data_IF_963942725967
#
_entry.id   IF_963942725967
#
_cell.length_a   1.000
_cell.length_b   1.000
_cell.length_c   1.000
_cell.angle_alpha   90.00
_cell.angle_beta   90.00
_cell.angle_gamma   90.00
#
_symmetry.space_group_name_H-M   'P 1'
#
loop_
_entity.id
_entity.type
_entity.pdbx_description
1 polymer ?
#
# COMPACT_ATOMS: atom_id res chain seq x y z
N UNK A 1 -35.42 9.87 -46.05
CA UNK A 1 -36.49 10.71 -45.02
C UNK A 1 -37.70 9.79 -44.54
N UNK A 2 -37.10 9.39 -43.27
CA UNK A 2 -38.18 8.21 -43.27
C UNK A 2 -39.29 9.38 -41.99
N UNK A 3 -40.46 9.63 -42.04
CA UNK A 3 -41.82 9.98 -41.74
C UNK A 3 -41.73 9.88 -40.03
N UNK A 4 -41.21 10.33 -38.89
CA UNK A 4 -41.49 10.19 -37.75
C UNK A 4 -43.24 10.82 -37.59
N UNK A 5 -44.14 9.50 -38.10
CA UNK A 5 -45.49 9.99 -37.56
C UNK A 5 -45.99 9.11 -36.44
N UNK A 6 -46.06 10.28 -35.66
CA UNK A 6 -46.69 9.36 -34.15
C UNK A 6 -46.66 8.03 -33.93
N UNK A 7 -45.88 7.70 -33.41
CA UNK A 7 -45.90 6.64 -32.56
C UNK A 7 -46.92 6.53 -31.46
N UNK A 8 -48.01 5.17 -31.28
CA UNK A 8 -48.40 5.26 -29.96
C UNK A 8 -47.74 5.61 -28.69
N UNK A 9 -48.26 6.35 -27.55
CA UNK A 9 -47.26 6.46 -26.01
C UNK A 9 -46.32 5.11 -25.88
N UNK A 10 -47.14 4.12 -25.85
CA UNK A 10 -47.28 2.96 -25.48
C UNK A 10 -45.68 2.49 -26.09
N UNK A 11 -45.32 2.58 -27.77
CA UNK A 11 -44.40 2.57 -28.52
C UNK A 11 -42.95 3.04 -28.14
N UNK A 12 -43.50 4.80 -28.27
CA UNK A 12 -42.26 5.54 -27.64
C UNK A 12 -41.87 4.86 -25.93
N UNK A 13 -42.67 4.74 -25.25
CA UNK A 13 -42.31 4.71 -24.14
C UNK A 13 -41.46 2.91 -23.45
N UNK A 14 -41.75 2.17 -24.33
CA UNK A 14 -41.02 1.12 -24.74
C UNK A 14 -39.51 1.01 -25.36
N UNK A 15 -39.56 2.21 -26.52
CA UNK A 15 -38.27 2.68 -26.60
C UNK A 15 -37.12 3.01 -25.69
N UNK A 16 -38.11 4.24 -25.43
CA UNK A 16 -37.43 4.82 -23.76
C UNK A 16 -37.20 3.95 -22.82
N UNK A 17 -37.72 2.67 -22.48
CA UNK A 17 -37.73 1.96 -21.78
C UNK A 17 -35.90 0.62 -22.33
N UNK A 18 -36.41 0.57 -23.37
CA UNK A 18 -35.55 -0.08 -23.75
C UNK A 18 -34.06 0.91 -24.09
N UNK A 19 -33.77 2.07 -24.36
CA UNK A 19 -32.93 2.90 -23.97
C UNK A 19 -32.39 3.03 -22.73
N UNK A 20 -32.94 3.30 -21.85
CA UNK A 20 -32.86 3.69 -20.21
C UNK A 20 -32.09 1.83 -19.71
N UNK A 21 -32.58 0.74 -20.04
CA UNK A 21 -32.53 -0.39 -19.81
C UNK A 21 -30.77 -0.62 -19.99
N UNK A 22 -30.42 -0.23 -20.90
CA UNK A 22 -29.07 -0.03 -21.86
C UNK A 22 -28.03 0.66 -21.23
N UNK A 23 -28.48 1.83 -20.40
CA UNK A 23 -27.47 3.03 -19.79
C UNK A 23 -27.79 2.50 -18.38
N UNK A 24 -28.65 1.90 -17.56
CA UNK A 24 -29.04 1.28 -16.16
C UNK A 24 -27.85 1.00 -15.48
N UNK A 25 -26.88 0.17 -16.27
CA UNK A 25 -25.45 0.22 -15.60
C UNK A 25 -24.88 0.63 -15.67
N UNK A 26 -24.32 1.83 -16.42
CA UNK A 26 -23.60 3.43 -16.34
C UNK A 26 -24.46 3.72 -14.81
N UNK A 27 -25.75 4.39 -15.38
CA UNK A 27 -26.73 4.74 -13.93
C UNK A 27 -26.03 4.52 -12.96
N UNK A 28 -26.35 2.92 -12.31
CA UNK A 28 -25.69 2.15 -11.46
C UNK A 28 -24.48 2.32 -10.96
N UNK A 29 -23.22 2.36 -12.22
CA UNK A 29 -22.10 2.24 -11.42
C UNK A 29 -21.50 3.61 -11.61
N UNK A 30 -22.05 4.89 -11.82
CA UNK A 30 -21.80 6.19 -11.22
C UNK A 30 -22.77 6.32 -9.98
N UNK A 31 -23.71 5.86 -9.34
CA UNK A 31 -24.43 5.78 -8.46
C UNK A 31 -23.40 4.94 -7.18
N UNK A 32 -23.09 4.49 -7.26
CA UNK A 32 -22.41 3.22 -6.54
C UNK A 32 -20.88 3.88 -6.21
N UNK A 33 -20.37 4.59 -7.38
CA UNK A 33 -19.16 5.21 -7.33
C UNK A 33 -19.35 7.07 -6.56
N UNK A 34 -20.60 7.05 -6.64
CA UNK A 34 -21.03 8.53 -5.90
C UNK A 34 -21.14 8.21 -4.82
N UNK A 35 -22.01 7.32 -4.19
CA UNK A 35 -22.23 6.64 -3.11
C UNK A 35 -21.01 6.66 -1.92
N UNK A 36 -20.25 5.87 -2.56
CA UNK A 36 -18.71 5.71 -2.44
C UNK A 36 -18.06 6.49 -2.20
N UNK A 37 -18.18 7.42 -3.09
CA UNK A 37 -17.41 8.99 -2.98
C UNK A 37 -17.83 9.79 -1.81
N UNK A 38 -19.07 10.19 -1.65
CA UNK A 38 -19.79 10.93 -1.02
C UNK A 38 -19.61 10.40 0.82
N UNK A 39 -20.08 9.28 0.91
CA UNK A 39 -20.16 8.49 2.06
C UNK A 39 -19.06 8.39 2.75
N UNK A 40 -17.23 8.52 1.80
CA UNK A 40 -16.18 8.84 2.01
C UNK A 40 -15.83 9.83 2.50
N UNK A 41 -16.59 11.21 1.64
CA UNK A 41 -16.19 12.49 2.19
C UNK A 41 -16.94 12.97 3.67
N UNK A 42 -18.08 12.13 3.88
CA UNK A 42 -18.46 12.79 4.88
C UNK A 42 -18.32 11.94 5.87
N UNK A 43 -17.95 10.30 6.04
CA UNK A 43 -17.24 10.11 7.03
C UNK A 43 -15.53 10.71 7.41
N UNK A 44 -14.67 11.23 6.30
CA UNK A 44 -13.69 12.19 6.26
C UNK A 44 -14.28 13.29 7.35
N UNK A 45 -15.03 13.85 6.74
CA UNK A 45 -15.14 15.57 7.65
C UNK A 45 -15.79 15.11 8.86
N UNK A 46 -16.75 14.02 9.55
CA UNK A 46 -16.76 14.35 10.84
C UNK A 46 -16.59 13.29 11.34
N UNK A 47 -14.98 12.20 10.97
CA UNK A 47 -14.54 11.34 11.87
C UNK A 47 -14.47 12.02 13.27
N UNK A 48 -13.90 12.57 13.51
CA UNK A 48 -13.67 13.33 15.30
C UNK A 48 -14.67 13.38 15.60
N UNK A 49 -16.19 13.47 15.38
CA UNK A 49 -17.25 13.77 15.99
C UNK A 49 -18.39 12.21 16.25
N UNK A 50 -17.89 11.44 14.79
CA UNK A 50 -19.00 10.78 14.71
C UNK A 50 -18.41 9.39 15.82
N UNK A 51 -19.55 8.61 16.64
CA UNK A 51 -19.00 7.36 17.12
C UNK A 51 -18.72 6.00 16.54
N UNK A 52 -18.23 5.39 17.27
CA UNK A 52 -17.54 4.24 16.83
C UNK A 52 -18.54 2.97 16.02
N UNK A 53 -19.75 3.49 16.69
CA UNK A 53 -20.94 2.29 16.01
C UNK A 53 -21.26 3.20 14.61
N UNK A 54 -21.79 4.17 14.67
CA UNK A 54 -21.97 5.08 12.99
C UNK A 54 -20.47 5.29 12.50
N UNK A 55 -19.39 4.94 12.69
CA UNK A 55 -17.85 4.75 12.05
C UNK A 55 -18.12 3.30 11.08
N UNK A 56 -18.55 2.06 12.45
CA UNK A 56 -19.05 0.54 11.52
C UNK A 56 -19.74 0.32 10.28
N UNK A 57 -20.83 1.35 10.84
CA UNK A 57 -21.97 1.57 10.02
C UNK A 57 -21.53 1.83 8.63
N UNK A 58 -20.92 2.80 8.67
CA UNK A 58 -20.13 4.02 7.65
C UNK A 58 -19.24 2.82 6.13
N UNK A 59 -18.45 1.93 7.51
CA UNK A 59 -17.02 1.03 6.87
C UNK A 59 -18.41 -0.43 6.24
N UNK A 60 -19.07 -0.74 6.36
CA UNK A 60 -20.12 -1.85 6.00
C UNK A 60 -20.82 -0.71 4.91
N UNK A 61 -21.41 -0.02 4.52
CA UNK A 61 -21.74 0.44 3.33
C UNK A 61 -20.88 0.59 2.39
N UNK A 62 -19.60 1.46 2.87
CA UNK A 62 -18.32 1.79 1.48
C UNK A 62 -17.99 0.31 0.93
N UNK A 63 -17.94 -0.83 1.99
CA UNK A 63 -17.38 -2.13 1.60
C UNK A 63 -18.53 -3.06 0.73
N UNK A 64 -19.80 -2.84 1.42
CA UNK A 64 -20.94 -3.50 0.43
C UNK A 64 -21.30 -2.78 -0.92
N UNK A 65 -20.41 -1.61 -1.47
CA UNK A 65 -20.74 -1.15 -2.67
C UNK A 65 -19.51 -1.52 -3.58
N UNK A 66 -18.64 -2.20 -2.93
CA UNK A 66 -17.37 -2.63 -3.82
C UNK A 66 -16.22 -1.24 -3.42
N UNK A 67 -16.42 -0.15 -2.51
CA UNK A 67 -15.48 0.78 -2.34
C UNK A 67 -14.80 0.62 -1.36
N UNK A 68 -13.35 0.32 -1.57
CA UNK A 68 -12.33 -0.02 -0.98
C UNK A 68 -11.71 0.12 0.23
N UNK A 69 -13.16 0.21 1.14
CA UNK A 69 -12.79 0.39 2.35
C UNK A 69 -11.66 0.18 3.16
N UNK A 70 -11.06 -0.93 3.24
CA UNK A 70 -9.80 -1.05 4.29
C UNK A 70 -8.49 -0.30 3.81
N UNK A 71 -8.99 0.68 2.72
CA UNK A 71 -7.49 1.44 2.59
C UNK A 71 -7.64 3.37 2.99
N UNK A 72 -8.97 3.48 3.42
CA UNK A 72 -9.25 4.87 3.81
C UNK A 72 -9.45 4.25 5.15
N UNK A 73 -9.55 3.46 5.61
CA UNK A 73 -9.42 3.08 6.94
C UNK A 73 -8.10 3.56 7.63
N UNK A 74 -7.53 3.21 7.15
CA UNK A 74 -5.85 2.74 7.54
C UNK A 74 -5.20 4.21 7.30
N UNK A 75 -5.42 4.85 6.16
CA UNK A 75 -5.13 6.26 5.59
C UNK A 75 -5.58 6.98 6.23
N UNK A 76 -6.33 7.24 7.01
CA UNK A 76 -7.27 7.75 8.00
C UNK A 76 -7.00 8.10 9.19
N UNK A 77 -6.44 6.61 9.75
CA UNK A 77 -6.21 6.31 11.36
C UNK A 77 -4.65 6.33 11.42
N UNK A 78 -3.63 5.97 10.37
CA UNK A 78 -2.30 6.29 10.62
C UNK A 78 -1.96 7.56 9.74
N UNK A 79 -1.27 8.48 9.67
CA UNK A 79 -0.64 9.46 8.69
C UNK A 79 0.12 8.87 8.00
N UNK A 80 -0.10 7.46 7.75
CA UNK A 80 1.19 7.74 6.84
C UNK A 80 1.06 6.17 6.11
N UNK A 81 0.08 5.93 5.42
CA UNK A 81 0.74 4.79 4.31
C UNK A 81 0.83 4.81 2.82
N UNK A 82 1.51 4.01 2.21
CA UNK A 82 2.12 3.96 1.43
C UNK A 82 1.49 2.86 0.07
N UNK A 83 0.94 3.33 -0.63
CA UNK A 83 0.26 2.92 -1.31
C UNK A 83 0.95 2.79 -2.95
N UNK A 84 1.74 1.15 -2.80
CA UNK A 84 1.92 0.84 -4.11
C UNK A 84 1.25 0.59 -5.00
N UNK A 85 1.38 1.49 -6.41
CA UNK A 85 0.37 1.27 -7.65
C UNK A 85 0.41 0.17 -8.52
N UNK A 86 1.85 -0.50 -8.49
CA UNK A 86 2.23 -0.79 -9.94
C UNK A 86 3.10 -2.25 -9.04
N UNK A 87 2.26 -3.29 -8.99
CA UNK A 87 3.17 -4.28 -8.84
C UNK A 87 4.29 -4.96 -9.99
N UNK A 88 5.40 -4.74 -9.65
CA UNK A 88 6.92 -5.16 -10.47
C UNK A 88 7.26 -6.52 -10.41
N UNK A 89 7.39 -7.05 -9.37
CA UNK A 89 7.65 -8.20 -9.46
C UNK A 89 6.47 -9.15 -8.99
N UNK A 90 5.99 -9.63 -10.35
CA UNK A 90 4.70 -10.48 -10.13
C UNK A 90 5.58 -12.25 -10.60
N UNK A 91 5.34 -13.00 -9.77
CA UNK A 91 5.57 -14.46 -9.64
C UNK A 91 4.21 -15.15 -8.96
N UNK A 92 3.75 -15.65 -9.65
CA UNK A 92 2.77 -16.96 -9.15
C UNK A 92 3.41 -18.07 -8.57
N UNK A 93 4.44 -18.42 -8.81
CA UNK A 93 5.17 -19.52 -8.03
C UNK A 93 6.63 -19.08 -7.29
N UNK A 94 7.35 -17.99 -7.95
CA UNK A 94 8.48 -17.87 -7.48
C UNK A 94 8.86 -16.55 -7.89
N UNK A 95 9.76 -16.00 -7.01
CA UNK A 95 10.36 -14.27 -7.38
C UNK A 95 11.55 -14.69 -7.49
N UNK A 96 11.80 -13.78 -8.93
CA UNK A 96 13.84 -13.84 -8.87
C UNK A 96 14.19 -12.81 -8.35
N UNK A 97 14.92 -13.16 -6.88
CA UNK A 97 14.92 -12.02 -6.24
C UNK A 97 16.69 -11.65 -6.94
N UNK A 98 17.21 -12.04 -7.96
CA UNK A 98 18.20 -11.34 -8.43
C UNK A 98 17.56 -9.89 -9.63
N UNK A 99 16.37 -10.04 -9.88
CA UNK A 99 15.43 -8.94 -10.34
C UNK A 99 15.51 -8.03 -9.56
N UNK A 100 15.16 -8.37 -7.82
CA UNK A 100 14.69 -7.36 -6.73
C UNK A 100 16.08 -6.73 -6.78
N UNK A 101 17.61 -7.41 -6.60
CA UNK A 101 19.19 -7.28 -6.72
C UNK A 101 19.34 -6.37 -7.17
N UNK A 102 18.81 -6.19 -8.71
CA UNK A 102 19.26 -5.17 -9.44
C UNK A 102 18.88 -4.20 -9.12
N UNK A 103 16.99 -4.72 -9.21
CA UNK A 103 16.56 -3.46 -9.12
C UNK A 103 16.77 -1.76 -7.37
N UNK A 104 17.27 -2.84 -6.39
CA UNK A 104 17.86 -2.18 -5.67
C UNK A 104 19.36 -1.00 -5.59
N UNK A 105 20.67 -2.01 -6.78
CA UNK A 105 21.41 -1.38 -6.91
C UNK A 105 21.47 0.18 -7.57
N UNK A 106 20.35 0.27 -8.13
CA UNK A 106 19.57 1.51 -8.45
C UNK A 106 19.55 2.95 -7.82
N UNK A 107 19.48 2.33 -6.22
CA UNK A 107 19.28 3.08 -5.35
C UNK A 107 20.65 3.66 -4.78
N UNK A 108 21.36 2.41 -5.04
CA UNK A 108 22.68 3.02 -4.54
C UNK A 108 23.84 4.45 -4.68
N UNK A 109 23.43 4.93 -3.38
CA UNK A 109 24.69 6.25 -2.96
C UNK A 109 23.44 7.58 -2.86
N UNK A 110 22.35 6.56 -3.15
CA UNK A 110 20.80 7.67 -2.50
C UNK A 110 21.15 8.16 -1.52
N UNK A 111 19.95 8.89 -0.79
CA UNK A 111 19.61 9.19 0.60
C UNK A 111 17.85 10.17 0.32
N UNK A 112 17.38 9.47 1.29
CA UNK A 112 16.03 9.77 1.89
C UNK A 112 16.40 10.29 3.03
N UNK A 113 14.96 11.48 3.64
CA UNK A 113 14.68 12.28 4.54
C UNK A 113 13.64 11.71 5.28
N UNK A 114 13.56 11.13 6.46
CA UNK A 114 12.00 10.98 7.18
C UNK A 114 11.49 12.47 7.30
N UNK A 115 10.22 12.77 7.18
CA UNK A 115 9.74 13.83 7.24
C UNK A 115 9.06 14.01 8.14
N UNK A 116 8.77 13.62 9.15
CA UNK A 116 8.69 13.93 10.60
C UNK A 116 9.81 14.22 11.38
N UNK A 117 11.07 13.98 11.26
CA UNK A 117 12.28 14.53 11.88
C UNK A 117 13.36 15.14 11.42
N UNK A 118 13.45 15.20 9.37
CA UNK A 118 14.39 15.66 8.62
C UNK A 118 15.51 14.49 8.16
N UNK A 119 15.70 13.39 9.15
CA UNK A 119 16.42 12.24 9.62
C UNK A 119 16.89 11.60 8.27
N UNK A 120 18.31 11.99 7.88
CA UNK A 120 18.77 11.25 6.43
C UNK A 120 19.17 9.65 6.34
N UNK A 121 18.75 8.69 5.79
CA UNK A 121 18.55 7.81 5.69
C UNK A 121 19.52 7.23 4.35
N UNK A 122 20.41 6.70 4.35
CA UNK A 122 21.23 6.17 3.22
C UNK A 122 21.03 4.82 2.60
N UNK A 123 21.32 5.15 0.92
CA UNK A 123 20.77 3.60 0.56
C UNK A 123 22.38 3.35 0.68
N UNK A 124 22.79 2.17 1.50
CA UNK A 124 24.53 1.83 0.97
C UNK A 124 24.54 0.45 0.04
N UNK A 125 25.84 0.37 -0.57
CA UNK A 125 26.23 -0.85 -1.38
C UNK A 125 25.86 -2.40 -0.51
N UNK A 126 25.78 -2.17 0.66
CA UNK A 126 25.44 -3.56 1.54
C UNK A 126 23.91 -4.36 1.45
N UNK A 127 23.10 -3.12 1.05
CA UNK A 127 21.78 -2.84 1.25
C UNK A 127 21.00 -4.30 0.08
N UNK A 128 21.28 -4.27 -1.45
CA UNK A 128 20.83 -5.18 -1.85
C UNK A 128 21.49 -6.80 -1.76
N UNK A 129 22.45 -7.11 -1.62
CA UNK A 129 22.63 -8.33 -0.86
C UNK A 129 22.04 -8.78 0.07
N UNK A 130 22.17 -7.72 1.19
CA UNK A 130 21.66 -8.28 3.00
C UNK A 130 19.93 -8.39 2.27
N UNK A 131 18.91 -7.30 1.36
CA UNK A 131 17.98 -7.67 1.04
C UNK A 131 17.60 -8.96 0.61
N UNK A 132 18.27 -9.12 -0.05
CA UNK A 132 17.71 -10.50 -1.32
C UNK A 132 18.49 -11.51 -0.80
N UNK A 133 19.61 -11.39 0.48
CA UNK A 133 19.90 -12.87 0.64
C UNK A 133 20.14 -13.13 2.38
N UNK A 134 19.31 -12.52 2.78
CA UNK A 134 19.08 -12.84 4.29
C UNK A 134 18.35 -13.94 4.03
N UNK A 135 18.75 -14.16 5.57
CA UNK A 135 18.06 -15.36 6.52
C UNK A 135 16.17 -15.08 6.35
N UNK A 136 16.05 -13.34 7.10
CA UNK A 136 14.76 -13.17 7.16
C UNK A 136 14.33 -13.36 5.74
N UNK A 137 14.82 -13.18 4.71
CA UNK A 137 14.31 -13.65 3.18
C UNK A 137 14.17 -15.21 3.05
N UNK A 138 14.58 -15.75 3.47
CA UNK A 138 14.70 -17.37 3.07
C UNK A 138 13.36 -17.98 3.70
N UNK A 139 13.06 -17.24 4.84
CA UNK A 139 11.61 -18.24 5.46
C UNK A 139 10.56 -17.63 4.99
N UNK A 140 10.73 -16.54 4.36
CA UNK A 140 9.33 -15.89 3.00
C UNK A 140 8.53 -16.68 2.27
N UNK A 141 7.51 -16.72 2.19
CA UNK A 141 6.59 -17.36 0.80
C UNK A 141 5.47 -16.91 0.95
N UNK A 142 5.38 -17.00 -0.57
CA UNK A 142 3.50 -16.80 -1.11
C UNK A 142 3.57 -14.84 -0.86
N UNK A 143 2.39 -14.64 -0.40
CA UNK A 143 2.29 -12.97 -0.31
C UNK A 143 2.88 -12.68 0.10
N UNK A 144 3.93 -12.84 1.69
CA UNK A 144 4.73 -12.12 2.43
C UNK A 144 6.29 -11.72 1.52
N UNK A 145 6.88 -12.84 0.52
CA UNK A 145 7.30 -12.50 0.24
C UNK A 145 7.53 -11.53 -1.28
N UNK A 146 6.15 -11.87 -1.83
CA UNK A 146 5.75 -10.65 -2.69
C UNK A 146 5.82 -9.58 -2.00
N UNK A 147 5.36 -9.12 -1.23
CA UNK A 147 5.57 -8.10 -0.32
C UNK A 147 6.55 -7.69 -0.03
N UNK A 148 7.56 -8.32 0.47
CA UNK A 148 8.57 -7.74 0.55
C UNK A 148 9.61 -7.27 -0.80
N UNK A 149 9.34 -8.20 -1.96
CA UNK A 149 9.90 -7.98 -3.11
C UNK A 149 9.57 -6.50 -3.95
N UNK A 150 8.37 -6.13 -3.72
CA UNK A 150 7.83 -4.90 -4.32
C UNK A 150 7.90 -3.74 -3.13
N UNK A 151 8.09 -4.08 -1.36
CA UNK A 151 8.55 -2.86 -0.78
C UNK A 151 9.42 -2.39 -1.47
N UNK A 152 10.30 -3.28 -2.23
CA UNK A 152 11.82 -2.33 -2.98
C UNK A 152 11.17 -1.05 -3.57
N UNK A 153 10.08 -1.20 -4.44
CA UNK A 153 10.12 -0.23 -5.50
C UNK A 153 9.10 1.37 -4.63
N UNK A 154 9.42 1.13 -3.16
CA UNK A 154 8.46 2.07 -2.30
C UNK A 154 9.59 2.62 -1.59
N UNK A 155 10.94 2.10 -1.79
CA UNK A 155 11.80 2.37 -0.25
C UNK A 155 11.79 4.17 -0.11
N UNK A 156 11.79 4.69 -1.14
CA UNK A 156 12.02 6.31 -1.42
C UNK A 156 10.96 6.99 -0.14
N UNK A 157 9.39 6.32 -0.08
CA UNK A 157 8.21 6.49 0.35
C UNK A 157 8.06 6.15 1.74
N UNK A 158 8.82 4.64 1.88
CA UNK A 158 8.49 4.02 3.08
C UNK A 158 9.67 4.54 4.17
N UNK A 159 10.62 5.27 3.65
CA UNK A 159 11.10 6.22 4.15
C UNK A 159 11.33 7.47 5.23
N UNK A 160 10.06 8.30 4.13
CA UNK A 160 9.41 9.11 4.49
C UNK A 160 8.55 8.97 5.59
N UNK A 161 7.76 8.31 5.19
CA UNK A 161 6.83 7.73 5.96
C UNK A 161 7.34 6.86 7.69
N UNK A 162 8.30 6.84 7.91
CA UNK A 162 9.00 6.33 8.71
C UNK A 162 8.77 6.70 10.21
N UNK A 163 7.99 6.02 11.17
CA UNK A 163 7.60 5.96 12.89
C UNK A 163 8.17 5.39 13.47
N UNK A 164 8.12 5.65 14.79
CA UNK A 164 8.23 5.09 15.95
C UNK A 164 9.72 4.63 16.06
N UNK A 165 10.08 5.25 16.31
CA UNK A 165 11.89 5.08 16.20
C UNK A 165 12.34 3.84 17.50
N UNK A 166 12.63 2.80 16.98
CA UNK A 166 13.19 2.12 18.81
C UNK A 166 14.46 1.78 18.01
N UNK A 167 15.48 1.92 19.12
CA UNK A 167 16.87 1.63 19.61
C UNK A 167 17.00 0.77 19.88
N UNK A 168 18.11 -0.23 19.90
CA UNK A 168 18.68 -1.66 19.57
C UNK A 168 20.59 -1.16 19.81
N UNK A 169 21.32 -1.33 21.15
CA UNK A 169 22.76 -1.39 21.05
C UNK A 169 23.13 -2.86 20.03
N UNK A 170 24.18 -2.66 19.46
CA UNK A 170 24.82 -3.53 18.56
C UNK A 170 25.57 -4.50 19.68
N UNK A 171 25.23 -5.46 19.29
CA UNK A 171 25.81 -6.98 20.04
C UNK A 171 26.62 -7.60 19.65
N UNK A 172 26.76 -7.65 18.09
CA UNK A 172 27.45 -8.35 17.45
C UNK A 172 29.13 -7.71 16.68
N UNK A 173 30.26 -8.44 17.10
CA UNK A 173 31.42 -8.08 16.93
C UNK A 173 31.62 -7.61 15.29
N UNK A 174 30.98 -8.66 14.24
CA UNK A 174 30.63 -8.12 13.02
C UNK A 174 30.34 -6.86 12.36
N UNK A 175 29.36 -6.01 13.08
CA UNK A 175 28.92 -5.08 12.79
C UNK A 175 29.27 -3.66 13.34
N UNK A 176 30.78 -4.21 14.20
CA UNK A 176 31.45 -2.85 15.04
C UNK A 176 31.77 -1.40 14.43
N UNK A 177 31.81 -2.16 12.80
CA UNK A 177 32.14 -0.28 11.82
C UNK A 177 30.23 -0.14 11.40
N UNK A 178 29.97 -0.92 10.97
CA UNK A 178 28.42 -1.01 10.44
C UNK A 178 27.28 0.02 10.97
N UNK A 179 27.58 -1.14 12.27
CA UNK A 179 26.56 -0.21 13.22
C UNK A 179 27.50 0.41 14.46
N UNK A 180 28.44 1.22 14.37
CA UNK A 180 28.86 1.07 15.52
C UNK A 180 28.19 2.18 16.55
N UNK A 181 27.20 2.87 16.44
CA UNK A 181 26.39 3.30 16.85
C UNK A 181 25.01 3.13 17.63
N UNK A 182 24.89 1.54 17.17
CA UNK A 182 23.76 0.69 17.18
C UNK A 182 22.87 0.69 16.07
N UNK A 183 21.58 0.25 15.90
CA UNK A 183 20.45 -0.30 15.00
C UNK A 183 18.96 0.61 15.77
N UNK A 184 18.43 1.33 14.71
CA UNK A 184 17.46 1.84 14.64
C UNK A 184 16.27 0.65 14.40
N UNK A 185 15.23 0.52 14.55
CA UNK A 185 14.11 -0.07 13.87
C UNK A 185 12.92 1.26 13.84
N UNK A 186 12.11 1.28 12.35
CA UNK A 186 11.02 2.42 12.40
C UNK A 186 10.09 1.74 11.61
N UNK A 187 8.67 1.60 12.18
CA UNK A 187 7.44 1.46 11.83
C UNK A 187 6.79 1.61 10.11
N UNK A 188 6.59 1.57 9.12
CA UNK A 188 6.16 1.30 8.21
C UNK A 188 4.66 0.59 8.06
N UNK A 189 4.17 1.38 7.03
CA UNK A 189 2.99 0.40 6.38
C UNK A 189 3.02 0.81 5.07
N UNK A 190 2.79 -0.23 4.31
CA UNK A 190 1.98 -0.16 2.46
C UNK A 190 1.22 -0.97 2.28
N UNK A 191 0.93 -0.90 0.85
CA UNK A 191 -0.98 -1.64 0.59
C UNK A 191 -0.13 -1.92 -0.63
N UNK A 192 -0.18 -3.15 -0.83
CA UNK A 192 -0.16 -4.10 -2.56
C UNK A 192 -1.67 -4.26 -3.30
N UNK A 193 -1.67 -3.53 -4.45
CA UNK A 193 -3.11 -3.93 -4.78
C UNK A 193 -3.24 -5.81 -5.18
N UNK A 194 -4.27 -6.01 -5.47
CA UNK A 194 -4.44 -7.63 -5.66
C UNK A 194 -5.72 -7.33 -7.33
N UNK A 195 -5.02 -8.17 -8.25
CA UNK A 195 -6.17 -8.00 -9.23
C UNK A 195 -6.93 -8.90 -9.67
N UNK A 196 -8.20 -9.29 -10.37
CA UNK A 196 -8.93 -10.50 -10.64
C UNK A 196 -9.19 -9.77 -12.21
N UNK A 197 -8.62 -10.81 -13.16
CA UNK A 197 -9.05 -10.75 -14.50
C UNK A 197 -8.44 -9.11 -14.86
N UNK A 198 -7.29 -8.75 -14.29
CA UNK A 198 -6.94 -7.69 -14.84
C UNK A 198 -7.45 -5.77 -13.99
N UNK A 199 -8.46 -6.27 -13.17
CA UNK A 199 -10.01 -5.30 -12.53
C UNK A 199 -9.34 -5.62 -11.00
N UNK A 200 -8.51 -4.33 -10.48
CA UNK A 200 -7.86 -3.74 -9.43
C UNK A 200 -9.45 -4.77 -8.17
N UNK A 201 -9.34 -5.71 -7.30
CA UNK A 201 -10.38 -6.16 -6.42
C UNK A 201 -10.24 -5.46 -4.91
N UNK A 202 -9.38 -5.34 -4.60
CA UNK A 202 -8.82 -4.91 -2.89
C UNK A 202 -7.08 -4.79 -3.08
N UNK A 203 -6.87 -3.42 -1.61
CA UNK A 203 -5.39 -3.88 -1.19
C UNK A 203 -5.46 -4.70 0.07
N UNK A 204 -4.15 -4.95 -0.08
CA UNK A 204 -3.69 -5.83 0.60
C UNK A 204 -2.29 -5.20 1.99
N UNK A 205 -2.79 -4.69 2.98
CA UNK A 205 -2.08 -4.14 3.68
C UNK A 205 -0.89 -4.76 4.74
N UNK A 206 0.32 -4.20 4.52
CA UNK A 206 1.26 -4.76 5.47
C UNK A 206 2.12 -3.33 6.49
N UNK A 207 1.80 -4.59 7.62
CA UNK A 207 3.51 -3.69 8.16
C UNK A 207 4.31 -4.31 7.85
N UNK A 208 5.44 -3.31 8.30
CA UNK A 208 6.90 -3.45 8.39
C UNK A 208 7.88 -2.70 8.81
N UNK A 209 8.80 -3.92 9.23
CA UNK A 209 10.20 -2.23 10.07
C UNK A 209 11.16 -2.44 9.16
N UNK A 210 11.47 -0.91 9.24
CA UNK A 210 12.58 -0.83 8.62
C UNK A 210 14.25 -0.76 9.29
N UNK A 211 15.21 -1.98 9.18
CA UNK A 211 15.87 -2.09 9.53
C UNK A 211 17.32 -0.76 9.41
N UNK A 212 17.93 0.22 10.32
CA UNK A 212 18.76 0.86 10.06
C UNK A 212 19.72 0.79 10.52
N UNK A 213 20.93 1.03 10.13
CA UNK A 213 22.35 0.54 11.10
C UNK A 213 22.95 2.17 11.31
N UNK A 214 23.22 2.47 12.31
CA UNK A 214 23.68 3.71 12.54
C UNK A 214 25.63 3.66 12.88
N UNK A 215 26.62 3.73 11.45
CA UNK A 215 27.45 3.62 10.79
C UNK A 215 28.68 4.76 11.30
N UNK A 216 29.90 3.92 11.79
CA UNK A 216 31.25 4.64 11.97
C UNK A 216 31.27 5.94 11.75
N UNK A 217 30.88 6.36 10.38
CA UNK A 217 30.94 7.95 9.64
C UNK A 217 29.37 8.65 10.40
N UNK A 218 28.71 8.33 11.04
CA UNK A 218 28.08 9.15 11.99
C UNK A 218 26.40 9.22 10.59
N UNK A 219 26.74 8.16 9.61
CA UNK A 219 25.42 7.77 8.62
C UNK A 219 24.58 6.85 9.06
N UNK A 220 23.37 6.89 8.75
CA UNK A 220 22.44 5.75 8.88
C UNK A 220 22.27 5.38 7.45
N UNK A 221 22.29 3.92 7.41
CA UNK A 221 21.75 3.00 6.35
C UNK A 221 20.68 2.14 6.49
N UNK A 222 19.75 2.20 5.51
CA UNK A 222 19.15 1.19 5.75
C UNK A 222 19.61 0.09 5.26
N UNK A 223 19.16 -1.20 6.17
CA UNK A 223 20.30 -1.94 5.99
C UNK A 223 18.81 -3.23 5.13
N UNK A 224 18.08 -3.44 5.96
CA UNK A 224 16.98 -4.21 5.40
C UNK A 224 15.56 -3.66 6.25
N UNK A 225 14.41 -4.67 5.25
CA UNK A 225 12.96 -3.98 5.36
C UNK A 225 12.56 -5.97 6.63
N UNK A 226 12.29 -5.56 7.62
CA UNK A 226 11.63 -6.98 8.46
C UNK A 226 10.61 -6.55 8.76
N UNK A 227 9.89 -7.65 9.68
CA UNK A 227 9.05 -8.10 10.00
C UNK A 227 7.46 -8.00 8.91
N UNK A 228 7.97 -8.18 7.96
CA UNK A 228 6.50 -7.81 6.49
C UNK A 228 5.34 -8.96 6.97
N UNK A 229 3.87 -8.34 7.74
CA UNK A 229 3.22 -9.01 8.27
C UNK A 229 1.77 -8.37 7.25
N UNK A 230 0.96 -9.34 6.68
CA UNK A 230 -0.28 -8.83 6.06
C UNK A 230 -1.24 -8.27 7.47
N UNK A 231 -1.88 -7.25 7.29
CA UNK A 231 -2.47 -7.15 8.24
C UNK A 231 -4.16 -7.57 7.90
N UNK A 232 -4.45 -9.15 9.26
CA UNK A 232 -5.30 -9.35 8.53
C UNK A 232 -6.63 -8.64 9.67
N UNK A 233 -7.62 -8.23 8.70
CA UNK A 233 -8.84 -7.65 9.36
C UNK A 233 -9.59 -9.18 10.14
N UNK A 234 -9.40 -8.79 11.49
CA UNK A 234 -9.83 -9.53 12.74
C UNK A 234 -11.26 -10.07 12.08
N UNK A 235 -11.82 -11.27 12.21
CA UNK A 235 -13.02 -11.85 11.67
C UNK A 235 -13.72 -10.83 12.87
#
# INVERSE_FOLDING_TARGET
>A
MVCIGRLPWAVTMELHKEYTERYDWIVKEFTDLTFTFMASFLYCMDYDTIGEQTRSLYYQGISAFGGISPTYRMALEKDSLVLIKDIRFKGKRQISWDDVKQYLEGYVGDYYEIEENAERIYIGSELPEEYTESESRKSLMGANAKAKANATTAVPELIKIASNPAFEENRKEKHNKNAKYGWYRYDVLFALPVYDENVLVRYNIFHARLLINHAENSRKYLYDILAIKKETSKP
#
